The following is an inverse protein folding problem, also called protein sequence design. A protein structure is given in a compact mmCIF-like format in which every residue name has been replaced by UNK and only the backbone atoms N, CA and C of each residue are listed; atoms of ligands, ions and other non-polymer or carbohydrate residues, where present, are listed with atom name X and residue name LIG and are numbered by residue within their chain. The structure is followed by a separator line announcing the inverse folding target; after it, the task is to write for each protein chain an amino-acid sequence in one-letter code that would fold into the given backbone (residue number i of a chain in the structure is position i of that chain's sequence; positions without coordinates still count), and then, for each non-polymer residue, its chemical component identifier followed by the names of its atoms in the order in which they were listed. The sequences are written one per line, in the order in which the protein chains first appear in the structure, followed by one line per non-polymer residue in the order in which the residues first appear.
data_IF_351847111796
#
_entry.id   IF_351847111796
#
_cell.length_a   1.000
_cell.length_b   1.000
_cell.length_c   1.000
_cell.angle_alpha   90.00
_cell.angle_beta   90.00
_cell.angle_gamma   90.00
#
_symmetry.space_group_name_H-M   'P 1'
#
loop_
_entity.id
_entity.type
_entity.pdbx_description
1 polymer ?
#
# COMPACT_ATOMS: atom_id res chain seq x y z
N UNK A 1 -14.99 -8.06 19.95
CA UNK A 1 -14.60 -7.37 18.57
C UNK A 1 -13.11 -8.07 18.38
N UNK A 2 -13.25 -8.58 16.96
CA UNK A 2 -11.78 -9.22 16.59
C UNK A 2 -10.83 -7.64 16.04
N UNK A 3 -9.51 -7.99 16.71
CA UNK A 3 -8.61 -6.58 16.33
C UNK A 3 -9.00 -6.07 14.70
N UNK A 4 -8.77 -7.18 13.62
CA UNK A 4 -8.97 -7.17 12.29
C UNK A 4 -10.46 -6.00 12.15
N UNK A 5 -11.18 -6.31 12.43
CA UNK A 5 -12.59 -5.89 12.60
C UNK A 5 -12.63 -4.19 13.27
N UNK A 6 -11.90 -3.84 14.11
CA UNK A 6 -11.55 -2.46 14.70
C UNK A 6 -10.86 -1.95 14.11
N UNK A 7 -9.73 -2.52 13.30
CA UNK A 7 -8.51 -1.76 12.53
C UNK A 7 -9.48 -1.39 11.04
N UNK A 8 -10.04 -1.86 10.30
CA UNK A 8 -11.38 -1.98 9.34
C UNK A 8 -11.78 -0.75 9.40
N UNK A 9 -12.64 -0.75 10.42
CA UNK A 9 -13.75 0.72 10.65
C UNK A 9 -12.53 1.51 10.98
N UNK A 10 -11.71 2.07 11.49
CA UNK A 10 -10.87 2.83 12.23
C UNK A 10 -10.37 3.61 10.73
N UNK A 11 -10.01 2.84 9.35
CA UNK A 11 -9.53 2.63 8.50
C UNK A 11 -10.47 3.07 7.12
N UNK A 12 -11.49 2.70 7.20
CA UNK A 12 -12.70 3.17 6.26
C UNK A 12 -12.86 4.50 5.42
N UNK A 13 -11.99 5.49 6.21
CA UNK A 13 -12.09 6.63 5.02
C UNK A 13 -10.42 7.02 5.15
N UNK A 14 -9.72 5.98 5.35
CA UNK A 14 -7.97 6.37 4.71
C UNK A 14 -7.62 4.95 3.31
N UNK A 15 -7.19 5.86 2.75
CA UNK A 15 -7.12 4.71 1.20
C UNK A 15 -5.82 3.82 1.62
N UNK A 16 -4.78 4.81 2.90
CA UNK A 16 -3.89 3.91 3.10
C UNK A 16 -4.02 3.92 4.68
N UNK A 17 -3.98 2.55 5.42
CA UNK A 17 -3.85 2.46 7.22
C UNK A 17 -3.29 3.22 8.04
N UNK A 18 -2.43 4.62 7.83
CA UNK A 18 -2.05 5.07 8.13
C UNK A 18 -2.60 6.79 7.59
N UNK A 19 -1.98 7.78 8.71
CA UNK A 19 -2.79 9.64 8.17
C UNK A 19 -1.78 10.09 6.97
N UNK A 20 -1.74 9.29 5.81
CA UNK A 20 -1.48 10.02 4.72
C UNK A 20 -2.62 10.53 3.78
N UNK A 21 -1.94 11.62 3.20
CA UNK A 21 -2.94 12.14 1.93
C UNK A 21 -2.28 11.80 0.75
N UNK A 22 -2.81 11.43 -0.44
CA UNK A 22 -2.48 11.28 -1.31
C UNK A 22 -1.36 12.01 -2.44
N UNK A 23 -0.78 13.45 -1.93
CA UNK A 23 0.20 13.63 -2.07
C UNK A 23 1.52 13.37 -1.52
N UNK A 24 1.22 13.01 0.31
CA UNK A 24 1.99 12.55 0.58
C UNK A 24 2.41 11.38 0.36
N UNK A 25 1.37 10.19 -0.34
CA UNK A 25 1.86 8.79 -1.10
C UNK A 25 2.62 9.06 -2.31
N UNK A 26 2.11 9.92 -2.58
CA UNK A 26 2.84 9.97 -4.11
C UNK A 26 4.32 10.85 -4.17
N UNK A 27 4.33 11.53 -2.97
CA UNK A 27 6.33 12.03 -3.40
C UNK A 27 6.97 10.96 -2.47
N UNK A 28 6.30 10.39 -1.22
CA UNK A 28 6.96 9.39 -0.78
C UNK A 28 7.52 7.92 -1.73
N UNK A 29 6.38 7.54 -2.74
CA UNK A 29 6.70 6.27 -4.05
C UNK A 29 7.68 7.16 -4.55
N UNK A 30 7.55 8.46 -5.16
CA UNK A 30 8.58 9.23 -5.65
C UNK A 30 10.19 8.56 -5.33
N UNK A 31 10.28 9.44 -4.17
CA UNK A 31 11.78 9.41 -3.37
C UNK A 31 12.21 7.47 -3.06
N UNK A 32 11.15 6.89 -2.76
CA UNK A 32 11.39 4.96 -2.77
C UNK A 32 11.40 4.38 -3.84
N UNK A 33 11.23 4.77 -5.22
CA UNK A 33 11.35 4.18 -6.33
C UNK A 33 12.16 5.01 -7.54
N UNK A 34 13.34 4.50 -7.06
CA UNK A 34 14.05 5.46 -8.08
C UNK A 34 14.24 5.05 -9.80
N UNK A 35 13.67 4.03 -10.03
CA UNK A 35 14.01 2.87 -11.10
C UNK A 35 12.46 2.44 -11.62
N UNK A 36 12.48 2.46 -13.05
CA UNK A 36 11.18 2.14 -13.22
C UNK A 36 10.90 0.65 -13.35
N UNK A 37 11.72 -0.02 -13.31
CA UNK A 37 11.80 -1.89 -13.39
C UNK A 37 11.77 -2.50 -12.18
N UNK A 38 11.84 -1.17 -10.99
CA UNK A 38 12.42 -2.14 -9.47
C UNK A 38 11.36 -3.22 -9.59
N UNK A 39 12.18 -3.92 -8.07
CA UNK A 39 11.10 -5.05 -7.44
C UNK A 39 10.70 -4.79 -5.90
N UNK A 40 9.63 -4.48 -5.25
CA UNK A 40 9.07 -4.34 -4.43
C UNK A 40 8.21 -5.34 -3.59
N UNK A 41 8.43 -5.79 -2.75
CA UNK A 41 7.83 -6.52 -1.17
C UNK A 41 7.07 -5.85 -0.41
N UNK A 42 5.95 -5.59 0.04
CA UNK A 42 4.97 -5.30 0.90
C UNK A 42 4.64 -6.38 1.48
N UNK A 43 4.86 -6.10 3.05
CA UNK A 43 4.65 -7.12 3.94
C UNK A 43 3.80 -6.58 5.13
N UNK A 44 2.34 -7.11 5.65
CA UNK A 44 1.20 -6.65 6.19
C UNK A 44 0.94 -5.70 4.90
N UNK A 45 0.78 -6.01 3.84
CA UNK A 45 -0.01 -5.01 2.60
C UNK A 45 -1.33 -4.71 3.11
N UNK A 46 -1.92 -5.25 3.48
CA UNK A 46 -3.45 -5.53 3.57
C UNK A 46 -4.23 -5.03 2.10
N UNK A 47 -4.87 -4.20 1.93
CA UNK A 47 -5.79 -3.94 0.52
C UNK A 47 -5.23 -3.24 -0.24
N UNK A 48 -3.53 -3.71 -0.42
CA UNK A 48 -2.22 -3.43 -1.38
C UNK A 48 -2.39 -1.97 -1.76
N UNK A 49 -2.71 -1.22 -1.35
CA UNK A 49 -2.83 0.38 -2.07
C UNK A 49 -1.77 0.90 -2.37
N UNK A 50 -0.45 0.40 -1.28
CA UNK A 50 1.18 1.22 -1.80
C UNK A 50 1.27 0.92 -2.62
N UNK A 51 1.00 -0.56 -3.39
CA UNK A 51 1.70 -1.26 -4.45
C UNK A 51 1.05 -1.11 -5.49
N UNK A 52 -0.19 -1.19 -5.42
CA UNK A 52 -1.30 -0.35 -6.69
C UNK A 52 -0.54 1.11 -6.96
N UNK A 53 -0.79 1.90 -6.18
CA UNK A 53 -0.31 3.36 -6.78
C UNK A 53 1.26 3.13 -6.96
N UNK A 54 2.22 2.36 -6.97
CA UNK A 54 3.54 2.68 -7.15
C UNK A 54 3.45 1.83 -8.14
N UNK A 55 2.27 0.85 -8.68
CA UNK A 55 2.58 -0.25 -10.18
C UNK A 55 1.79 0.78 -11.05
N UNK A 56 0.69 1.75 -10.60
CA UNK A 56 -0.08 2.91 -11.81
C UNK A 56 1.07 4.31 -11.79
N UNK A 57 1.89 4.71 -10.96
CA UNK A 57 2.73 5.44 -11.09
C UNK A 57 4.32 4.81 -12.13
N UNK A 58 4.69 3.19 -11.80
CA UNK A 58 5.88 2.96 -12.27
C UNK A 58 5.47 1.64 -13.86
N UNK A 59 4.22 1.46 -14.25
CA UNK A 59 3.85 0.40 -15.08
C UNK A 59 4.73 -0.67 -15.20
N UNK A 60 6.41 -0.43 -15.35
CA UNK A 60 7.42 -1.81 -15.15
C UNK A 60 7.76 -2.34 -14.00
N UNK A 61 7.30 -1.81 -12.95
CA UNK A 61 7.35 -2.06 -11.70
C UNK A 61 6.87 -4.06 -11.34
N UNK A 62 7.55 -4.16 -10.48
CA UNK A 62 6.99 -5.93 -10.02
C UNK A 62 6.86 -5.60 -8.48
N UNK A 63 5.94 -5.95 -8.14
CA UNK A 63 5.11 -5.53 -6.57
C UNK A 63 4.74 -7.40 -6.20
N UNK A 64 5.48 -7.51 -5.01
CA UNK A 64 4.88 -8.82 -4.46
C UNK A 64 3.86 -7.68 -2.88
N UNK A 65 2.81 -8.41 -2.72
CA UNK A 65 2.32 -8.25 -1.12
C UNK A 65 1.95 -9.28 -0.75
N UNK A 66 2.30 -9.64 0.64
CA UNK A 66 1.98 -10.46 1.73
C UNK A 66 1.43 -10.12 2.83
N UNK A 67 0.00 -10.94 3.14
CA UNK A 67 -0.55 -10.50 4.13
C UNK A 67 -0.94 -11.60 5.09
N UNK A 68 -1.47 -11.68 6.23
CA UNK A 68 -1.55 -12.95 7.23
C UNK A 68 -3.20 -12.68 7.10
N UNK A 69 -3.76 -11.85 6.93
CA UNK A 69 -5.29 -11.87 6.72
C UNK A 69 -5.47 -12.34 5.03
N UNK A 70 -6.55 -13.36 5.21
CA UNK A 70 -7.75 -14.22 4.31
C UNK A 70 -8.26 -13.17 3.57
N UNK A 71 -8.82 -12.33 3.79
CA UNK A 71 -9.47 -10.97 3.04
C UNK A 71 -8.77 -9.79 2.69
N UNK A 72 -8.72 -9.50 1.57
CA UNK A 72 -7.99 -8.50 1.01
C UNK A 72 -8.93 -6.97 1.04
#
# INVERSE_FOLDING_TARGET
MNRAQISRLAHAGHPIAAPLDDESVRLLLDGLLPREEARVLDLGCGGAEWLLRALAMRPLLRAEGVDVAAEA
#
